data_IF_984097519592
#
_entry.id   IF_984097519592
#
_cell.length_a   1.000
_cell.length_b   1.000
_cell.length_c   1.000
_cell.angle_alpha   90.00
_cell.angle_beta   90.00
_cell.angle_gamma   90.00
#
_symmetry.space_group_name_H-M   'P 1'
#
loop_
_entity.id
_entity.type
_entity.pdbx_description
1 polymer ?
#
# COMPACT_ATOMS: atom_id res chain seq x y z
N UNK A 1 16.29 3.55 -18.16
CA UNK A 1 15.25 4.94 -18.21
C UNK A 1 14.38 4.46 -16.71
N UNK A 2 14.72 5.57 -15.63
CA UNK A 2 14.23 5.32 -14.28
C UNK A 2 15.32 3.77 -13.76
N UNK A 3 16.40 4.42 -12.78
CA UNK A 3 17.14 3.71 -12.47
C UNK A 3 16.34 3.59 -10.91
N UNK A 4 14.73 2.74 -10.95
CA UNK A 4 14.31 2.64 -9.98
C UNK A 4 14.62 1.25 -8.64
N UNK A 5 14.92 1.49 -7.37
CA UNK A 5 14.85 0.12 -6.41
C UNK A 5 13.58 0.12 -6.23
N UNK A 6 12.89 -1.35 -6.27
CA UNK A 6 11.79 -1.84 -5.66
C UNK A 6 11.66 -2.13 -4.40
N UNK A 7 10.55 -1.56 -3.99
CA UNK A 7 11.21 -1.88 -2.16
C UNK A 7 9.90 -2.60 -1.94
N UNK A 8 8.77 -2.92 -2.74
CA UNK A 8 7.56 -4.16 -2.16
C UNK A 8 7.21 -4.12 -3.85
N UNK A 9 6.58 -5.50 -4.20
CA UNK A 9 5.87 -5.79 -4.95
C UNK A 9 4.85 -6.33 -4.09
N UNK A 10 3.52 -5.38 -4.05
CA UNK A 10 2.38 -5.58 -3.10
C UNK A 10 1.11 -6.41 -3.46
N UNK A 11 1.02 -8.07 -3.58
CA UNK A 11 -0.13 -8.39 -4.48
C UNK A 11 -0.91 -9.15 -3.58
N UNK A 12 -2.42 -9.39 -4.14
CA UNK A 12 -3.31 -9.63 -3.69
C UNK A 12 -2.54 -11.80 -3.78
N UNK A 13 -3.20 -12.07 -2.51
CA UNK A 13 -2.73 -13.73 -3.06
C UNK A 13 -3.32 -14.78 -3.92
N UNK A 14 -5.09 -13.74 -3.58
CA UNK A 14 -5.96 -14.94 -4.25
C UNK A 14 -5.66 -14.67 -6.14
N UNK A 15 -5.40 -16.04 -6.53
CA UNK A 15 -4.33 -16.31 -8.08
C UNK A 15 -3.46 -15.82 -8.18
N UNK A 16 -2.91 -15.52 -7.66
CA UNK A 16 -0.76 -14.74 -7.60
C UNK A 16 0.07 -15.76 -7.50
N UNK A 17 -0.30 -16.64 -7.43
CA UNK A 17 0.82 -17.56 -7.39
C UNK A 17 1.93 -17.97 -8.57
N UNK A 18 1.74 -17.88 -9.85
CA UNK A 18 2.25 -18.33 -10.50
C UNK A 18 3.04 -16.73 -11.05
N UNK A 19 2.82 -15.65 -10.60
CA UNK A 19 3.43 -14.19 -10.43
C UNK A 19 4.36 -14.19 -9.46
N UNK A 20 4.17 -14.86 -8.26
CA UNK A 20 4.58 -14.62 -7.16
C UNK A 20 6.02 -15.49 -7.73
N UNK A 21 5.77 -16.74 -7.93
CA UNK A 21 7.11 -17.76 -8.38
C UNK A 21 8.26 -17.15 -8.88
N UNK A 22 7.43 -16.24 -10.39
CA UNK A 22 8.18 -15.76 -10.97
C UNK A 22 8.82 -14.37 -10.74
N UNK A 23 8.27 -13.59 -9.73
CA UNK A 23 9.09 -12.42 -8.65
C UNK A 23 9.83 -12.87 -7.86
N UNK A 24 9.67 -14.15 -6.96
CA UNK A 24 10.87 -14.93 -6.41
C UNK A 24 11.99 -15.42 -7.00
N UNK A 25 11.76 -16.04 -8.26
CA UNK A 25 13.58 -16.33 -8.92
C UNK A 25 13.77 -14.92 -9.35
N UNK A 26 13.41 -13.63 -9.50
CA UNK A 26 14.11 -12.02 -9.59
C UNK A 26 14.34 -11.50 -8.66
N UNK A 27 14.25 -11.91 -7.40
CA UNK A 27 14.41 -11.26 -6.36
C UNK A 27 13.98 -9.96 -5.79
N UNK A 28 12.68 -10.26 -6.44
CA UNK A 28 11.84 -8.99 -6.21
C UNK A 28 11.36 -8.83 -4.44
N UNK A 29 11.55 -8.18 -3.63
CA UNK A 29 10.73 -7.82 -2.15
C UNK A 29 9.19 -8.02 -2.23
N UNK A 30 8.40 -9.17 -1.78
CA UNK A 30 6.76 -9.65 -1.91
C UNK A 30 6.67 -9.25 -0.90
N UNK A 31 5.42 -8.70 -0.98
CA UNK A 31 4.42 -7.87 0.38
C UNK A 31 3.32 -8.12 -0.47
N UNK A 32 2.59 -9.27 0.63
CA UNK A 32 1.23 -10.13 0.88
C UNK A 32 0.23 -9.05 1.19
N UNK A 33 -1.25 -8.53 0.24
CA UNK A 33 -1.77 -8.16 0.95
C UNK A 33 -3.25 -8.62 1.24
N UNK A 34 -3.65 -9.09 1.92
CA UNK A 34 -5.01 -10.27 2.39
C UNK A 34 -6.18 -9.02 2.30
N UNK A 35 -6.80 -9.65 1.39
CA UNK A 35 -8.24 -8.86 0.94
C UNK A 35 -8.88 -8.98 1.85
N UNK A 36 -9.71 -7.85 2.36
CA UNK A 36 -10.78 -7.48 3.49
C UNK A 36 -10.38 -5.95 4.30
N UNK A 37 -12.07 -5.86 5.35
CA UNK A 37 -11.71 -5.05 5.55
C UNK A 37 -10.33 -4.74 6.90
N UNK A 38 -10.12 -5.48 7.60
CA UNK A 38 -9.12 -5.66 8.39
C UNK A 38 -8.14 -4.93 7.72
N UNK A 39 -7.40 -5.33 6.59
CA UNK A 39 -6.32 -5.15 6.14
C UNK A 39 -6.54 -3.42 5.57
N UNK A 40 -8.16 -3.70 4.68
CA UNK A 40 -7.86 -2.15 3.62
C UNK A 40 -8.49 -1.22 4.49
N UNK A 41 -9.26 -1.22 5.40
CA UNK A 41 -10.09 0.09 6.07
C UNK A 41 -8.85 1.03 6.42
N UNK A 42 -8.24 1.21 7.20
CA UNK A 42 -6.88 2.22 7.61
C UNK A 42 -6.56 2.56 6.27
N UNK A 43 -5.93 1.97 5.44
CA UNK A 43 -5.19 2.32 4.31
C UNK A 43 -5.87 2.73 3.14
N UNK A 44 -7.44 2.77 2.82
CA UNK A 44 -8.24 3.11 2.46
C UNK A 44 -8.57 4.52 2.91
N UNK A 45 -8.85 4.94 3.92
CA UNK A 45 -8.77 6.33 4.60
C UNK A 45 -7.89 7.31 4.48
N UNK A 46 -6.66 6.44 4.71
CA UNK A 46 -5.81 7.43 4.92
C UNK A 46 -5.55 8.04 3.24
N UNK A 47 -5.65 7.19 2.05
CA UNK A 47 -5.43 7.45 0.83
C UNK A 47 -6.25 8.32 0.41
N UNK A 48 -7.46 8.40 0.62
CA UNK A 48 -8.37 9.56 0.79
C UNK A 48 -7.82 10.99 1.42
N UNK A 49 -8.03 10.67 2.67
CA UNK A 49 -7.37 12.13 3.08
C UNK A 49 -6.32 12.91 2.03
N UNK A 50 -5.36 11.95 2.18
CA UNK A 50 -3.79 12.18 1.90
C UNK A 50 -4.42 13.08 0.33
N UNK A 51 -4.95 12.46 -0.43
CA UNK A 51 -5.53 12.55 -1.81
C UNK A 51 -6.09 13.58 -1.75
N UNK A 52 -6.97 14.04 -0.44
CA UNK A 52 -7.74 15.75 -0.27
C UNK A 52 -6.59 16.51 -0.05
N UNK A 53 -5.13 15.94 0.81
CA UNK A 53 -4.83 16.97 1.09
C UNK A 53 -3.67 17.34 -0.19
N UNK A 54 -4.10 16.87 -1.26
CA UNK A 54 -2.61 17.06 -2.08
C UNK A 54 -1.74 16.16 -2.26
N UNK A 55 -1.45 15.51 -1.56
CA UNK A 55 -0.47 14.73 -0.83
C UNK A 55 -0.02 13.20 -1.99
N UNK A 56 -1.26 12.93 -2.51
CA UNK A 56 -0.63 11.71 -3.63
C UNK A 56 -0.74 12.44 -5.03
N UNK A 57 0.44 12.10 -5.82
CA UNK A 57 0.75 12.65 -7.39
C UNK A 57 0.38 11.01 -7.89
N UNK A 58 -0.08 11.62 -9.06
CA UNK A 58 -0.88 10.91 -10.48
C UNK A 58 -0.01 11.21 -11.48
N UNK A 59 0.54 10.51 -12.62
CA UNK A 59 1.06 11.01 -13.75
C UNK A 59 -0.55 11.41 -14.95
N UNK A 60 -2.00 11.18 -14.11
CA UNK A 60 -2.97 11.68 -15.38
C UNK A 60 -2.71 10.82 -16.27
N UNK A 61 -2.82 8.63 -15.23
CA UNK A 61 -3.24 7.40 -16.53
C UNK A 61 -4.73 7.39 -16.27
N UNK A 62 -5.15 7.50 -17.69
CA UNK A 62 -6.62 7.36 -18.15
C UNK A 62 -7.16 6.46 -17.39
N UNK A 63 -6.51 4.68 -17.62
CA UNK A 63 -6.78 3.39 -17.09
C UNK A 63 -7.35 3.72 -15.46
N UNK A 64 -6.27 4.40 -14.74
CA UNK A 64 -6.33 4.38 -13.40
C UNK A 64 -7.84 5.53 -13.32
N UNK A 65 -7.52 6.44 -14.11
CA UNK A 65 -9.14 7.48 -14.11
C UNK A 65 -10.35 6.62 -13.81
N UNK A 66 -10.73 5.99 -14.98
CA UNK A 66 -11.65 5.11 -15.58
C UNK A 66 -12.00 4.28 -14.47
N UNK A 67 -10.81 3.32 -13.61
CA UNK A 67 -11.07 2.01 -13.13
C UNK A 67 -11.32 3.28 -11.07
N UNK A 68 -10.58 4.56 -11.03
CA UNK A 68 -10.95 5.20 -10.08
C UNK A 68 -12.66 5.62 -10.15
N UNK A 69 -13.52 5.67 -11.19
CA UNK A 69 -14.91 6.22 -11.69
C UNK A 69 -15.72 5.32 -11.29
N UNK A 70 -15.15 4.21 -11.54
CA UNK A 70 -15.31 2.74 -11.31
C UNK A 70 -15.88 1.93 -9.92
N UNK A 71 -14.98 2.48 -9.43
CA UNK A 71 -14.60 2.24 -7.87
C UNK A 71 -15.90 3.00 -6.50
N UNK A 72 -16.51 1.83 -5.68
CA UNK A 72 -17.29 2.64 -4.44
C UNK A 72 -16.44 1.98 -3.76
N UNK A 73 -17.18 2.91 -2.56
CA UNK A 73 -16.77 2.52 -1.03
C UNK A 73 -17.73 1.87 -0.66
N UNK A 74 -17.29 0.03 -0.59
CA UNK A 74 -18.04 -0.71 0.75
C UNK A 74 -17.72 -0.89 1.89
N UNK A 75 -18.65 -0.69 3.01
CA UNK A 75 -18.43 -0.74 4.04
C UNK A 75 -18.96 -1.87 4.72
N UNK A 76 -18.64 -2.76 5.56
CA UNK A 76 -18.65 -4.06 6.20
C UNK A 76 -18.27 -3.78 7.82
N UNK A 77 -18.91 -3.87 8.63
CA UNK A 77 -18.60 -3.66 9.92
C UNK A 77 -17.92 -2.40 10.50
N UNK A 78 -18.50 -1.21 9.92
CA UNK A 78 -17.20 -0.13 9.89
C UNK A 78 -15.75 0.29 9.05
N UNK A 79 -15.66 -1.20 8.72
CA UNK A 79 -14.26 -0.91 7.84
C UNK A 79 -14.41 -1.00 6.12
N UNK A 80 -13.81 -0.57 5.57
CA UNK A 80 -13.79 0.70 4.32
C UNK A 80 -12.94 -0.84 3.86
N UNK A 81 -13.33 -0.98 2.29
CA UNK A 81 -12.45 -1.54 1.09
C UNK A 81 -13.24 -0.93 0.24
N UNK A 82 -12.34 -1.19 -1.30
CA UNK A 82 -12.98 -1.09 -2.53
C UNK A 82 -14.42 -2.22 -2.94
N UNK A 83 -15.21 -1.86 -3.61
CA UNK A 83 -16.04 -2.71 -4.92
C UNK A 83 -16.18 -1.95 -6.30
N UNK A 84 -16.94 -2.96 -7.10
CA UNK A 84 -17.10 -2.05 -8.40
C UNK A 84 -18.76 -1.42 -8.02
N UNK A 85 -18.93 -0.44 -9.25
CA UNK A 85 -20.20 -0.20 -8.67
C UNK A 85 -21.49 -0.91 -10.05
N UNK A 86 -20.30 -1.81 -10.49
CA UNK A 86 -21.65 -2.42 -11.44
C UNK A 86 -20.34 -3.82 -11.58
N UNK A 87 -21.08 -4.96 -11.73
CA UNK A 87 -20.13 -5.92 -11.70
C UNK A 87 -19.19 -6.23 -13.01
N UNK A 88 -19.55 -5.68 -14.09
CA UNK A 88 -19.10 -5.59 -15.28
C UNK A 88 -17.75 -4.59 -15.46
N UNK A 89 -17.53 -3.94 -14.69
CA UNK A 89 -16.50 -2.95 -14.51
C UNK A 89 -15.18 -3.04 -14.46
N UNK A 90 -14.37 -2.93 -14.08
CA UNK A 90 -12.71 -3.08 -13.84
C UNK A 90 -12.20 -1.87 -12.76
N UNK A 91 -12.20 -2.13 -11.76
CA UNK A 91 -11.40 -1.49 -10.49
C UNK A 91 -9.78 -2.14 -10.44
N UNK A 92 -9.46 -2.86 -11.17
CA UNK A 92 -7.87 -3.38 -11.18
C UNK A 92 -6.68 -2.39 -10.64
N UNK A 93 -6.51 -0.95 -11.49
CA UNK A 93 -5.69 -0.21 -11.20
C UNK A 93 -5.81 0.91 -10.07
N UNK A 94 -6.90 0.71 -9.39
CA UNK A 94 -7.22 1.30 -8.17
C UNK A 94 -6.60 0.60 -6.90
N UNK A 95 -7.28 -0.89 -7.09
CA UNK A 95 -7.15 -1.91 -6.18
C UNK A 95 -5.72 -1.89 -5.99
N UNK A 96 -4.98 -2.45 -6.83
CA UNK A 96 -3.30 -2.45 -7.33
C UNK A 96 -2.65 -1.10 -6.60
N UNK A 97 -3.52 0.15 -6.35
CA UNK A 97 -2.62 1.21 -5.76
C UNK A 97 -2.96 1.29 -4.77
N UNK A 98 -4.42 0.90 -3.99
CA UNK A 98 -4.40 0.75 -2.59
C UNK A 98 -3.32 -0.39 -2.64
N UNK A 99 -3.39 -1.40 -2.84
CA UNK A 99 -2.06 -2.30 -2.22
C UNK A 99 -0.82 -2.37 -2.27
N UNK A 100 -0.62 -1.47 -2.76
CA UNK A 100 0.86 -0.38 -3.25
C UNK A 100 1.35 0.62 -2.01
N UNK A 101 -0.12 0.90 -2.12
CA UNK A 101 -0.45 2.10 -0.50
C UNK A 101 -0.17 1.44 0.62
N UNK A 102 -1.07 0.41 1.11
CA UNK A 102 -0.41 -0.81 1.86
C UNK A 102 1.06 -1.05 2.17
N UNK A 103 1.27 -1.26 1.65
CA UNK A 103 2.88 -1.56 1.31
C UNK A 103 3.78 -0.47 1.96
N UNK A 104 3.36 0.23 1.27
CA UNK A 104 4.45 1.91 1.12
C UNK A 104 3.87 2.34 2.82
N UNK A 105 3.04 2.23 3.26
CA UNK A 105 2.19 2.74 4.88
C UNK A 105 3.24 2.06 5.75
N UNK A 106 3.35 0.37 5.36
CA UNK A 106 3.97 -0.03 6.27
C UNK A 106 5.64 -0.22 6.25
N UNK A 107 6.10 -0.25 5.09
CA UNK A 107 7.24 0.15 4.85
C UNK A 107 8.10 1.44 5.15
N UNK A 108 7.23 2.71 5.09
CA UNK A 108 7.42 3.87 6.40
C UNK A 108 7.31 4.05 7.78
N UNK A 109 6.29 2.71 8.18
CA UNK A 109 5.83 2.75 9.87
C UNK A 109 7.11 2.27 10.26
N UNK A 110 7.80 0.94 9.21
CA UNK A 110 9.14 0.28 10.11
C UNK A 110 10.42 1.12 9.94
N UNK A 111 10.35 2.13 8.82
CA UNK A 111 11.68 2.81 9.11
C UNK A 111 11.30 3.96 10.30
N UNK A 112 10.54 4.69 10.24
CA UNK A 112 10.28 5.17 11.93
C UNK A 112 10.11 4.54 12.72
N UNK A 113 10.06 3.81 13.27
CA UNK A 113 9.94 2.58 14.55
C UNK A 113 11.63 2.50 14.29
N UNK A 114 12.11 1.74 13.35
CA UNK A 114 13.52 1.77 13.79
C UNK A 114 14.72 3.33 14.14
N UNK A 115 14.08 4.27 12.93
CA UNK A 115 14.79 5.30 13.74
C UNK A 115 14.38 5.72 15.20
N UNK A 116 13.55 5.47 15.70
CA UNK A 116 12.96 5.70 17.21
C UNK A 116 13.60 5.05 18.09
N UNK A 117 13.92 3.61 17.78
CA UNK A 117 14.88 2.79 18.16
C UNK A 117 16.47 3.51 18.39
N UNK A 118 17.09 3.33 17.43
CA UNK A 118 18.15 4.46 17.18
C UNK A 118 18.12 5.31 18.07
N UNK A 119 17.67 6.71 18.21
CA UNK A 119 17.49 7.54 18.74
C UNK A 119 17.12 7.46 20.46
N UNK A 120 16.56 6.51 21.09
CA UNK A 120 16.38 5.97 21.77
C UNK A 120 17.88 5.48 22.42
N UNK A 121 18.05 4.54 22.35
CA UNK A 121 19.66 3.81 22.73
C UNK A 121 21.04 5.11 22.37
N UNK A 122 20.87 5.85 21.42
CA UNK A 122 22.01 7.36 21.23
C UNK A 122 21.56 8.05 22.41
N UNK A 123 20.73 7.93 22.68
CA UNK A 123 20.54 8.80 24.30
C UNK A 123 20.41 8.46 24.94
N UNK A 124 20.17 6.72 25.48
CA UNK A 124 20.44 6.39 26.55
C UNK A 124 22.25 6.05 27.06
N UNK A 125 22.57 5.68 25.87
CA UNK A 125 24.55 5.87 25.70
C UNK A 125 24.57 7.28 26.19
N UNK A 126 24.39 8.16 25.64
CA UNK A 126 24.68 9.50 25.85
C UNK A 126 24.42 10.18 27.45
N UNK A 127 23.70 9.38 28.33
CA UNK A 127 23.64 9.54 29.76
C UNK A 127 23.61 8.88 30.44
N UNK A 128 24.49 7.40 30.45
CA UNK A 128 24.74 6.84 30.89
C UNK A 128 26.66 6.75 30.78
N UNK A 129 27.33 7.99 30.41
CA UNK A 129 28.12 8.37 29.87
C UNK A 129 28.78 9.40 31.34
N UNK A 130 28.09 10.12 31.91
CA UNK A 130 27.94 11.18 33.02
C UNK A 130 27.54 10.33 34.53
#
# INVERSE_FOLDING_TARGET
>A
KYNWKVKAVAYDPYNAQTLITKFEKLSYPLFEVRQGTKTLNIPTRNFRDQLYDDKIKHNGNKILAYAVNNAILKVLNNGWQLDKARNSNRIDPIAALINAFVAGMDYYQESEDQQHAEDYYKTATAADLF
#
